data_IF_012031048203
#
_entry.id   IF_012031048203
#
_cell.length_a   1.000
_cell.length_b   1.000
_cell.length_c   1.000
_cell.angle_alpha   90.00
_cell.angle_beta   90.00
_cell.angle_gamma   90.00
#
_symmetry.space_group_name_H-M   'P 1'
#
loop_
_entity.id
_entity.type
_entity.pdbx_description
1 polymer ?
#
# COMPACT_ATOMS: atom_id res chain seq x y z
N UNK A 1 -24.25 -13.16 12.06
CA UNK A 1 -23.06 -13.10 11.08
C UNK A 1 -22.34 -12.14 11.32
N UNK A 2 -22.97 -10.67 10.80
CA UNK A 2 -22.03 -9.45 10.73
C UNK A 2 -21.31 -9.14 12.03
N UNK A 3 -21.37 -9.54 13.20
CA UNK A 3 -21.10 -9.33 14.50
C UNK A 3 -19.34 -9.90 14.27
N UNK A 4 -19.46 -11.05 13.68
CA UNK A 4 -18.04 -12.04 13.69
C UNK A 4 -17.20 -11.77 12.71
N UNK A 5 -17.45 -10.96 11.38
CA UNK A 5 -16.34 -10.19 10.80
C UNK A 5 -16.55 -9.32 10.87
N UNK A 6 -16.85 -8.14 11.49
CA UNK A 6 -16.84 -6.66 12.01
C UNK A 6 -15.64 -6.75 13.47
N UNK A 7 -14.64 -5.59 13.05
CA UNK A 7 -13.19 -5.71 13.49
C UNK A 7 -13.58 -5.26 14.66
N UNK A 8 -12.85 -5.36 15.62
CA UNK A 8 -13.01 -5.24 17.76
C UNK A 8 -13.74 -3.86 18.00
N UNK A 9 -12.91 -3.14 16.96
CA UNK A 9 -13.28 -2.08 17.44
C UNK A 9 -14.97 -1.26 17.32
N UNK A 10 -15.34 -1.66 15.99
CA UNK A 10 -16.62 -1.50 16.06
C UNK A 10 -18.14 -2.43 16.45
N UNK A 11 -17.35 -3.61 16.94
CA UNK A 11 -18.41 -4.76 17.50
C UNK A 11 -19.00 -4.28 18.61
N UNK A 12 -18.44 -3.52 19.39
CA UNK A 12 -19.54 -3.09 20.84
C UNK A 12 -20.46 -2.21 20.49
N UNK A 13 -20.25 -1.43 19.28
CA UNK A 13 -21.70 -0.19 18.81
C UNK A 13 -22.54 -0.71 17.85
N UNK A 14 -22.15 -1.77 17.07
CA UNK A 14 -22.80 -2.46 16.27
C UNK A 14 -23.77 -3.44 16.91
N UNK A 15 -22.85 -3.93 18.22
CA UNK A 15 -23.82 -4.99 19.12
C UNK A 15 -25.25 -3.69 19.86
N UNK A 16 -24.61 -2.65 20.26
CA UNK A 16 -25.72 -1.90 21.35
C UNK A 16 -26.69 -1.42 19.95
N UNK A 17 -26.59 -1.06 18.66
CA UNK A 17 -27.39 -0.80 17.75
C UNK A 17 -28.00 -2.22 17.65
N UNK A 18 -27.43 -3.06 17.21
CA UNK A 18 -28.41 -4.44 17.06
C UNK A 18 -29.49 -4.42 17.75
N UNK A 19 -28.82 -4.73 19.41
CA UNK A 19 -30.22 -4.96 20.22
C UNK A 19 -31.19 -3.57 20.51
N UNK A 20 -30.66 -2.17 20.03
CA UNK A 20 -31.88 -1.38 20.12
C UNK A 20 -32.72 -1.51 19.49
N UNK A 21 -32.11 -2.06 18.33
CA UNK A 21 -33.34 -2.09 17.14
C UNK A 21 -33.97 -3.96 17.07
N UNK A 22 -33.81 -4.60 18.14
CA UNK A 22 -34.35 -5.99 17.74
C UNK A 22 -34.08 -6.58 16.72
N UNK A 23 -33.02 -6.49 16.47
CA UNK A 23 -32.08 -7.61 15.52
C UNK A 23 -31.08 -8.57 16.07
N UNK A 24 -31.27 -8.66 17.33
CA UNK A 24 -30.27 -9.75 18.02
C UNK A 24 -31.15 -9.46 19.39
N UNK A 25 -30.98 -10.46 20.31
CA UNK A 25 -31.59 -11.05 21.03
C UNK A 25 -30.91 -10.27 22.45
N UNK A 26 -31.20 -9.86 23.43
CA UNK A 26 -30.63 -8.42 24.50
C UNK A 26 -29.93 -9.34 25.17
N UNK A 27 -29.68 -10.89 25.64
CA UNK A 27 -28.67 -11.41 26.25
C UNK A 27 -27.38 -11.86 25.41
N UNK A 28 -27.84 -11.77 24.14
CA UNK A 28 -26.69 -11.86 23.22
C UNK A 28 -24.84 -11.27 23.81
N UNK A 29 -24.01 -12.38 23.80
CA UNK A 29 -22.84 -12.06 24.07
C UNK A 29 -22.18 -12.92 22.71
N UNK A 30 -21.00 -11.62 22.74
CA UNK A 30 -19.87 -11.79 21.72
C UNK A 30 -19.21 -13.09 22.24
N UNK A 31 -19.10 -13.58 21.40
CA UNK A 31 -18.13 -15.10 21.21
C UNK A 31 -16.78 -14.86 21.48
N UNK A 32 -15.91 -15.30 22.71
CA UNK A 32 -14.08 -14.54 22.56
C UNK A 32 -13.21 -14.55 21.19
N UNK A 33 -13.74 -15.96 20.56
CA UNK A 33 -12.85 -15.61 19.35
C UNK A 33 -13.09 -14.43 17.99
N UNK A 34 -14.49 -13.86 17.99
CA UNK A 34 -14.47 -12.78 17.53
C UNK A 34 -14.00 -11.47 17.65
N UNK A 35 -13.80 -11.50 19.27
CA UNK A 35 -13.27 -10.36 19.93
C UNK A 35 -11.78 -9.72 19.35
N UNK A 36 -11.10 -11.15 18.92
CA UNK A 36 -9.87 -11.39 18.43
C UNK A 36 -9.94 -10.97 17.14
N UNK A 37 -10.67 -10.18 16.30
CA UNK A 37 -10.65 -9.67 15.18
C UNK A 37 -10.38 -8.21 15.04
N UNK A 38 -9.11 -8.26 15.40
CA UNK A 38 -8.17 -6.63 14.98
C UNK A 38 -7.36 -6.78 14.10
N UNK A 39 -7.00 -5.35 13.41
CA UNK A 39 -6.38 -5.51 12.48
C UNK A 39 -4.91 -5.93 12.91
N UNK A 40 -4.37 -5.73 14.13
CA UNK A 40 -3.01 -5.96 14.88
C UNK A 40 -3.20 -7.10 15.05
N UNK A 41 -4.33 -8.10 15.29
CA UNK A 41 -4.00 -9.18 15.92
C UNK A 41 -4.21 -10.16 14.36
N UNK A 42 -4.84 -9.60 13.18
CA UNK A 42 -4.42 -10.35 11.73
C UNK A 42 -3.21 -10.31 11.26
N UNK A 43 -2.77 -8.98 11.55
CA UNK A 43 -1.28 -8.51 10.84
C UNK A 43 -0.32 -9.93 11.38
N UNK A 44 -0.44 -10.19 13.01
CA UNK A 44 0.49 -10.92 13.56
C UNK A 44 0.16 -11.96 12.96
N UNK A 45 -0.91 -12.91 12.64
CA UNK A 45 -1.40 -14.15 12.32
C UNK A 45 -0.71 -14.41 10.80
N UNK A 46 -1.12 -13.13 9.94
CA UNK A 46 -0.57 -13.06 8.81
C UNK A 46 0.87 -13.41 8.78
N UNK A 47 1.41 -12.75 9.13
CA UNK A 47 2.99 -12.39 8.78
C UNK A 47 3.69 -13.39 8.65
N UNK A 48 3.60 -14.44 9.51
CA UNK A 48 4.55 -15.78 8.73
C UNK A 48 3.99 -16.20 7.55
N UNK A 49 3.02 -16.13 7.07
CA UNK A 49 2.72 -16.57 5.78
C UNK A 49 3.06 -15.49 4.30
N UNK A 50 2.90 -14.53 5.03
CA UNK A 50 3.89 -13.15 3.93
C UNK A 50 5.10 -13.36 3.92
N UNK A 51 5.66 -14.10 5.24
CA UNK A 51 7.27 -14.44 5.30
C UNK A 51 7.32 -15.46 4.31
N UNK A 52 6.94 -16.13 4.25
CA UNK A 52 7.04 -17.50 3.23
C UNK A 52 6.39 -17.22 1.79
N UNK A 53 6.07 -16.24 1.77
CA UNK A 53 5.36 -15.50 0.49
C UNK A 53 4.42 -16.12 0.04
N UNK A 54 3.42 -17.02 0.92
CA UNK A 54 2.42 -17.97 0.16
C UNK A 54 0.80 -15.79 0.15
N UNK A 55 1.22 -14.89 0.83
CA UNK A 55 0.26 -14.00 0.79
C UNK A 55 1.13 -12.79 -0.40
N UNK A 56 1.00 -12.87 -1.92
CA UNK A 56 1.81 -11.72 -2.58
C UNK A 56 0.86 -10.27 -2.52
N UNK A 57 0.87 -9.57 -2.41
CA UNK A 57 0.01 -8.30 -3.01
C UNK A 57 -0.90 -8.29 -3.00
N UNK A 58 -0.77 -9.45 -4.48
CA UNK A 58 -1.90 -9.26 -5.74
C UNK A 58 -1.67 -11.03 -6.11
N UNK A 59 -3.39 -11.62 -4.82
CA UNK A 59 -2.85 -13.06 -5.06
C UNK A 59 -4.08 -13.44 -6.21
N UNK A 60 -4.95 -12.75 -6.78
CA UNK A 60 -6.29 -13.71 -8.10
C UNK A 60 -5.74 -12.97 -9.06
N UNK A 61 -4.39 -13.06 -9.56
CA UNK A 61 -4.15 -12.53 -10.57
C UNK A 61 -4.24 -10.86 -10.80
N UNK A 62 -3.58 -9.96 -11.78
CA UNK A 62 -3.81 -8.81 -11.60
C UNK A 62 -3.12 -8.40 -13.25
N UNK A 63 -4.30 -7.26 -13.99
CA UNK A 63 -3.67 -7.05 -14.82
C UNK A 63 -2.36 -5.93 -14.98
N UNK A 64 -1.95 -5.78 -13.54
CA UNK A 64 -0.79 -4.88 -13.59
C UNK A 64 0.44 -6.34 -13.85
N UNK A 65 1.35 -5.66 -14.78
CA UNK A 65 2.90 -6.51 -14.90
C UNK A 65 3.72 -6.15 -13.81
N UNK A 66 4.33 -7.57 -14.31
CA UNK A 66 5.85 -6.95 -13.26
C UNK A 66 6.19 -5.85 -12.30
N UNK A 67 6.61 -4.74 -13.72
CA UNK A 67 6.87 -3.49 -13.63
C UNK A 67 5.67 -2.44 -13.44
N UNK A 68 4.72 -2.68 -13.05
CA UNK A 68 3.40 -2.17 -12.85
C UNK A 68 3.44 -2.06 -11.48
N UNK A 69 3.63 -3.60 -10.66
CA UNK A 69 3.47 -3.74 -9.55
C UNK A 69 4.71 -3.30 -8.76
N UNK A 70 5.59 -2.79 -9.42
CA UNK A 70 7.18 -2.79 -8.83
C UNK A 70 6.96 -0.61 -8.85
N UNK A 71 5.71 -0.44 -9.46
CA UNK A 71 6.14 1.07 -9.69
C UNK A 71 4.87 1.59 -8.52
N UNK A 72 4.00 0.54 -8.53
CA UNK A 72 2.93 1.42 -7.56
C UNK A 72 3.39 2.44 -6.23
N UNK A 73 4.27 1.13 -5.28
CA UNK A 73 4.69 1.83 -3.82
C UNK A 73 5.40 3.03 -4.74
N UNK A 74 6.17 2.63 -5.76
CA UNK A 74 7.05 3.98 -5.79
C UNK A 74 6.23 5.85 -6.10
N UNK A 75 5.61 5.39 -6.61
CA UNK A 75 4.76 6.05 -7.67
C UNK A 75 3.79 7.12 -6.30
N UNK A 76 3.34 5.80 -5.35
CA UNK A 76 2.61 6.67 -4.09
C UNK A 76 3.51 7.40 -3.44
N UNK A 77 4.82 6.90 -2.96
CA UNK A 77 5.83 8.01 -2.25
C UNK A 77 6.11 9.04 -3.12
N UNK A 78 6.22 9.06 -4.41
CA UNK A 78 6.30 9.39 -5.33
C UNK A 78 5.53 11.76 -5.59
N UNK A 79 4.16 10.72 -4.92
CA UNK A 79 2.83 11.55 -5.17
C UNK A 79 3.11 12.70 -3.71
N UNK A 80 3.08 11.46 -2.57
CA UNK A 80 3.34 12.04 -1.25
C UNK A 80 4.73 13.31 -1.21
N UNK A 81 5.80 13.32 -2.12
CA UNK A 81 6.81 13.80 -1.88
C UNK A 81 6.58 15.15 -2.61
N UNK A 82 5.77 14.96 -3.63
CA UNK A 82 5.48 16.07 -4.90
C UNK A 82 4.57 17.05 -4.56
N UNK A 83 4.24 17.02 -3.08
CA UNK A 83 3.46 17.85 -2.69
C UNK A 83 4.51 19.03 -1.58
N UNK A 84 5.77 18.91 -1.83
CA UNK A 84 6.81 19.63 -1.70
C UNK A 84 7.58 19.89 -2.57
N UNK A 85 7.66 21.04 -3.22
CA UNK A 85 9.12 21.78 -4.03
C UNK A 85 9.90 21.10 -3.83
N UNK A 86 10.39 21.81 -2.02
CA UNK A 86 11.66 21.20 -1.74
C UNK A 86 11.94 19.48 -1.37
N UNK A 87 11.14 18.92 -1.24
CA UNK A 87 11.19 17.59 -0.74
C UNK A 87 11.04 16.52 -2.72
N UNK A 88 10.71 17.22 -3.83
CA UNK A 88 10.71 16.47 -4.54
C UNK A 88 12.08 16.82 -5.51
N UNK A 89 12.72 18.25 -5.20
CA UNK A 89 14.14 18.69 -5.74
C UNK A 89 15.08 17.51 -4.62
N UNK A 90 14.74 17.60 -3.42
CA UNK A 90 16.02 16.60 -2.76
C UNK A 90 15.81 15.48 -3.50
N UNK A 91 14.58 14.87 -3.41
CA UNK A 91 14.82 13.51 -4.10
C UNK A 91 15.64 13.41 -5.61
N UNK A 92 15.07 14.92 -6.39
CA UNK A 92 15.60 14.54 -7.66
C UNK A 92 17.41 14.60 -7.42
N UNK A 93 17.76 15.40 -6.23
CA UNK A 93 19.34 15.37 -6.22
C UNK A 93 19.86 14.47 -5.82
N UNK A 94 19.50 13.73 -5.29
CA UNK A 94 19.42 11.90 -4.79
C UNK A 94 19.66 11.23 -5.99
N UNK A 95 18.62 11.02 -7.09
CA UNK A 95 18.71 10.44 -8.00
C UNK A 95 20.17 10.88 -9.26
N UNK A 96 20.52 12.12 -9.32
CA UNK A 96 21.57 12.70 -10.05
C UNK A 96 22.93 11.53 -9.75
N UNK A 97 22.85 10.59 -8.07
CA UNK A 97 24.00 10.50 -8.27
C UNK A 97 23.64 8.72 -8.23
N UNK A 98 22.78 7.83 -8.35
CA UNK A 98 22.07 6.99 -9.09
C UNK A 98 22.28 6.78 -10.53
N UNK A 99 22.99 5.59 -10.43
CA UNK A 99 22.86 4.39 -12.31
C UNK A 99 21.82 3.67 -12.33
N UNK A 100 21.02 3.62 -13.34
CA UNK A 100 19.59 3.36 -13.39
C UNK A 100 19.89 1.99 -13.95
N UNK A 101 19.46 0.86 -13.11
CA UNK A 101 19.92 -0.52 -14.07
C UNK A 101 19.04 -1.00 -15.15
N UNK A 102 18.63 -2.04 -15.54
CA UNK A 102 17.80 -2.56 -16.82
C UNK A 102 16.32 -1.86 -16.49
N UNK A 103 16.11 -2.76 -14.91
CA UNK A 103 14.48 -2.82 -14.71
C UNK A 103 14.09 -1.17 -14.49
N UNK A 104 15.06 -0.48 -14.19
CA UNK A 104 15.12 0.81 -13.47
C UNK A 104 14.55 1.79 -14.74
N UNK A 105 15.38 1.40 -15.86
CA UNK A 105 14.98 1.78 -17.62
C UNK A 105 13.57 1.46 -18.13
N UNK A 106 13.70 0.36 -17.79
CA UNK A 106 12.14 -0.01 -18.10
C UNK A 106 10.98 0.28 -17.73
N UNK A 107 11.12 0.66 -16.20
CA UNK A 107 10.47 1.20 -15.21
C UNK A 107 9.86 2.98 -15.80
N UNK A 108 10.89 3.38 -16.07
CA UNK A 108 10.94 4.70 -16.69
C UNK A 108 10.52 4.84 -18.20
N UNK A 109 10.71 3.71 -19.08
CA UNK A 109 10.04 3.57 -20.14
C UNK A 109 8.71 3.71 -19.88
N UNK A 110 8.00 2.68 -19.34
CA UNK A 110 6.48 2.23 -19.07
C UNK A 110 6.01 3.73 -18.41
N UNK A 111 6.69 4.91 -18.38
CA UNK A 111 6.13 6.08 -17.63
C UNK A 111 6.52 7.17 -18.80
N UNK A 112 6.76 6.67 -19.68
CA UNK A 112 7.77 7.53 -21.15
C UNK A 112 8.30 8.64 -20.71
N UNK A 113 9.39 8.61 -19.82
CA UNK A 113 10.08 9.66 -19.29
C UNK A 113 11.66 9.23 -19.24
N UNK A 114 11.87 8.07 -21.03
CA UNK A 114 13.13 8.02 -21.22
C UNK A 114 13.60 9.30 -21.94
N UNK A 115 13.00 9.98 -22.69
CA UNK A 115 13.33 11.39 -23.24
C UNK A 115 12.43 12.47 -22.77
N UNK A 116 13.01 13.17 -21.97
CA UNK A 116 11.83 14.01 -20.85
C UNK A 116 12.52 15.36 -22.28
N UNK A 117 11.55 16.15 -22.09
CA UNK A 117 11.03 17.35 -23.18
C UNK A 117 11.13 18.50 -22.49
N UNK A 118 10.39 18.21 -20.52
CA UNK A 118 10.66 19.29 -20.30
C UNK A 118 11.62 19.17 -18.79
N UNK A 119 11.73 20.86 -18.23
CA UNK A 119 12.36 20.18 -16.87
C UNK A 119 11.57 19.95 -15.88
N UNK A 120 10.20 19.47 -15.79
CA UNK A 120 9.64 19.29 -14.94
C UNK A 120 9.54 17.94 -15.38
N UNK A 121 9.85 16.98 -16.27
CA UNK A 121 10.01 15.72 -16.26
C UNK A 121 10.77 15.18 -16.05
N UNK A 122 12.43 15.93 -16.56
CA UNK A 122 13.89 15.63 -15.84
C UNK A 122 13.78 15.57 -14.47
N UNK A 123 13.23 16.71 -13.74
CA UNK A 123 13.02 16.92 -12.27
C UNK A 123 12.39 14.91 -12.03
N UNK A 124 11.37 14.73 -12.16
CA UNK A 124 10.13 13.88 -12.14
C UNK A 124 11.30 12.17 -12.26
N UNK A 125 11.74 12.26 -13.61
CA UNK A 125 13.31 11.17 -13.62
C UNK A 125 13.65 10.96 -13.08
N UNK A 126 14.30 12.13 -12.35
CA UNK A 126 15.81 11.89 -11.33
C UNK A 126 14.90 11.36 -9.95
N UNK A 127 13.85 12.18 -9.52
CA UNK A 127 13.24 11.77 -8.37
C UNK A 127 12.26 9.91 -8.23
N UNK A 128 12.01 9.96 -9.71
CA UNK A 128 11.52 8.25 -9.42
C UNK A 128 13.11 7.46 -9.45
N UNK A 129 13.83 7.69 -10.09
CA UNK A 129 15.01 7.04 -10.08
C UNK A 129 15.28 6.66 -8.59
N UNK A 130 15.27 7.87 -7.93
CA UNK A 130 15.57 7.96 -6.58
C UNK A 130 15.05 6.65 -5.53
N UNK A 131 13.49 6.74 -6.10
CA UNK A 131 12.58 6.65 -5.54
C UNK A 131 13.02 4.61 -5.72
N UNK A 132 13.19 4.82 -7.09
CA UNK A 132 13.12 3.02 -7.44
C UNK A 132 14.13 2.34 -6.62
N UNK A 133 15.16 2.77 -6.51
CA UNK A 133 16.40 2.85 -5.57
C UNK A 133 16.07 2.37 -3.88
N UNK A 134 15.65 3.15 -3.40
CA UNK A 134 14.84 3.28 -1.99
C UNK A 134 14.04 1.87 -1.90
N UNK A 135 13.24 1.85 -2.57
CA UNK A 135 12.56 0.37 -2.92
C UNK A 135 12.70 -1.14 -2.72
N UNK A 136 13.81 -1.13 -2.75
CA UNK A 136 14.62 -2.40 -3.17
C UNK A 136 15.03 -2.46 -1.50
#
# INVERSE_FOLDING_TARGET
>A
EMLSITDREFQSDLLKTAKANCKIDRNFELKNAWRENSRSALQSKLQPFKQAGLLPNYPFGSDFTDIEQRLIPVLQKLQRVSRSKVGILKLAAVGLLTSPDQADQDAVKRLDLLQPKSMAERITRLALLAALRDSR
#
